data_IF_661533333122
#
_entry.id   IF_661533333122
#
_cell.length_a   1.000
_cell.length_b   1.000
_cell.length_c   1.000
_cell.angle_alpha   90.00
_cell.angle_beta   90.00
_cell.angle_gamma   90.00
#
_symmetry.space_group_name_H-M   'P 1'
#
loop_
_entity.id
_entity.type
_entity.pdbx_description
1 polymer ?
#
# COMPACT_ATOMS: atom_id res chain seq x y z
N UNK A 1 -18.08 14.14 -4.24
CA UNK A 1 -16.48 13.73 -3.92
C UNK A 1 -16.03 12.36 -3.76
N UNK A 2 -15.50 11.98 -5.14
CA UNK A 2 -15.18 10.53 -5.51
C UNK A 2 -13.55 10.70 -4.96
N UNK A 3 -13.37 10.47 -3.42
CA UNK A 3 -12.21 10.04 -2.58
C UNK A 3 -12.05 8.86 -3.48
N UNK A 4 -12.64 7.93 -3.83
CA UNK A 4 -12.61 6.19 -4.00
C UNK A 4 -11.76 5.56 -5.05
N UNK A 5 -11.50 6.96 -6.16
CA UNK A 5 -10.65 6.80 -7.35
C UNK A 5 -9.22 6.86 -7.15
N UNK A 6 -8.34 7.06 -6.40
CA UNK A 6 -6.99 7.24 -6.31
C UNK A 6 -6.26 6.02 -5.79
N UNK A 7 -5.04 6.09 -5.93
CA UNK A 7 -4.26 4.66 -5.21
C UNK A 7 -4.10 5.05 -3.85
N UNK A 8 -4.05 6.14 -3.10
CA UNK A 8 -4.08 6.58 -1.92
C UNK A 8 -4.96 6.14 -1.36
N UNK A 9 -6.25 6.36 -2.05
CA UNK A 9 -6.95 5.90 -1.23
C UNK A 9 -7.81 4.77 -0.88
N UNK A 10 -7.16 3.89 -1.89
CA UNK A 10 -7.45 2.51 -2.13
C UNK A 10 -6.38 1.93 -1.32
N UNK A 11 -5.00 2.19 -1.41
CA UNK A 11 -4.40 1.93 -0.50
C UNK A 11 -4.31 2.44 1.50
N UNK A 12 -5.32 3.45 1.89
CA UNK A 12 -5.39 3.60 2.86
C UNK A 12 -6.71 2.71 3.66
N UNK A 13 -7.90 2.27 2.40
CA UNK A 13 -8.82 1.49 2.89
C UNK A 13 -8.33 -0.61 3.26
N UNK A 14 -7.03 -0.53 2.19
CA UNK A 14 -6.22 -1.75 3.00
C UNK A 14 -5.77 -1.99 4.35
N UNK A 15 -5.17 -0.65 4.52
CA UNK A 15 -4.64 -0.26 5.82
C UNK A 15 -5.11 -0.04 7.07
N UNK A 16 -6.26 0.14 6.88
CA UNK A 16 -7.47 0.21 7.96
C UNK A 16 -8.02 -1.42 8.11
N UNK A 17 -8.51 -2.11 7.07
CA UNK A 17 -8.58 -3.34 7.04
C UNK A 17 -7.31 -4.71 7.52
N UNK A 18 -6.51 -4.29 6.82
CA UNK A 18 -5.35 -5.21 6.73
C UNK A 18 -4.10 -4.93 7.30
N UNK A 19 -3.63 -4.64 9.33
CA UNK A 19 -2.43 -4.33 9.91
C UNK A 19 -1.38 -4.75 9.40
N UNK A 20 -1.14 -6.03 8.81
CA UNK A 20 0.09 -6.54 8.25
C UNK A 20 0.43 -5.63 7.03
N UNK A 21 -0.31 -4.95 6.08
CA UNK A 21 -0.15 -4.56 5.09
C UNK A 21 0.75 -2.69 5.26
N UNK A 22 0.73 -3.03 6.84
CA UNK A 22 1.24 -1.19 7.09
C UNK A 22 2.98 -1.69 6.81
N UNK A 23 3.48 -2.76 6.91
CA UNK A 23 4.65 -2.83 7.05
C UNK A 23 5.18 -3.98 5.96
N UNK A 24 4.03 -5.03 5.47
CA UNK A 24 4.66 -6.21 4.09
C UNK A 24 4.40 -5.29 2.81
N UNK A 25 4.76 -4.95 1.94
CA UNK A 25 4.58 -4.73 0.60
C UNK A 25 3.54 -5.85 0.53
N UNK A 26 4.52 -6.76 -0.07
CA UNK A 26 4.17 -8.22 -0.73
C UNK A 26 2.23 -8.29 -0.12
N UNK A 27 2.23 -8.28 0.83
CA UNK A 27 0.71 -8.22 1.52
C UNK A 27 -0.02 -7.66 0.97
N UNK A 28 0.17 -6.05 0.86
CA UNK A 28 -0.61 -4.70 0.65
C UNK A 28 -0.63 -4.68 -0.89
N UNK A 29 0.10 -5.09 -1.90
CA UNK A 29 -0.05 -5.26 -2.95
C UNK A 29 -0.65 -6.51 -3.51
N UNK A 30 -0.74 -7.71 -2.79
CA UNK A 30 -1.76 -9.00 -3.28
C UNK A 30 -3.08 -8.48 -2.53
N UNK A 31 -3.08 -7.52 -1.85
CA UNK A 31 -4.87 -6.99 -1.13
C UNK A 31 -5.41 -5.58 -1.97
N UNK A 32 -4.38 -5.37 -2.25
CA UNK A 32 -4.91 -4.15 -3.41
C UNK A 32 -5.21 -4.75 -5.00
N UNK A 33 -4.06 -5.75 -5.83
CA UNK A 33 -4.74 -6.30 -6.85
C UNK A 33 -5.99 -6.84 -6.78
N UNK A 34 -5.80 -7.90 -5.67
CA UNK A 34 -7.60 -8.33 -5.16
C UNK A 34 -8.68 -8.06 -5.22
N UNK A 35 -8.80 -6.57 -4.39
CA UNK A 35 -9.70 -5.88 -4.09
C UNK A 35 -10.09 -4.97 -5.38
N UNK A 36 -9.00 -4.56 -6.36
CA UNK A 36 -9.28 -3.60 -7.23
C UNK A 36 -9.12 -3.63 -8.53
N UNK A 37 -8.85 -4.78 -9.22
CA UNK A 37 -8.96 -5.55 -10.28
C UNK A 37 -10.06 -5.99 -11.00
N UNK A 38 -10.89 -5.02 -11.15
CA UNK A 38 -12.26 -5.14 -11.93
C UNK A 38 -12.46 -6.67 -12.42
N UNK A 39 -11.46 -7.27 -13.30
CA UNK A 39 -11.79 -7.92 -14.37
C UNK A 39 -10.79 -8.97 -13.88
N UNK A 40 -9.78 -9.33 -13.27
CA UNK A 40 -8.51 -10.03 -13.29
C UNK A 40 -8.90 -10.69 -11.51
N UNK A 41 -9.26 -12.13 -11.33
CA UNK A 41 -8.77 -13.01 -10.13
C UNK A 41 -7.42 -12.80 -9.88
N UNK A 42 -6.70 -11.65 -9.59
CA UNK A 42 -5.09 -11.23 -9.34
C UNK A 42 -4.47 -12.46 -8.65
N UNK A 43 -5.08 -12.82 -7.77
CA UNK A 43 -4.67 -13.61 -6.54
C UNK A 43 -4.70 -15.70 -7.13
N UNK A 44 -5.56 -15.35 -7.98
CA UNK A 44 -5.21 -16.67 -8.98
C UNK A 44 -4.38 -16.71 -10.04
N UNK A 45 -3.73 -15.70 -10.21
CA UNK A 45 -2.81 -15.70 -11.31
C UNK A 45 -1.56 -15.91 -10.50
N UNK A 46 -0.16 -16.40 -11.35
CA UNK A 46 1.22 -16.49 -10.86
C UNK A 46 1.52 -15.44 -11.13
N UNK A 47 2.68 -15.17 -9.95
CA UNK A 47 3.21 -13.92 -9.41
C UNK A 47 4.25 -13.29 -10.50
N UNK A 48 4.69 -13.93 -11.12
CA UNK A 48 5.03 -13.97 -12.71
C UNK A 48 4.15 -13.29 -13.51
N UNK A 49 3.10 -13.74 -13.83
CA UNK A 49 2.04 -12.94 -14.89
C UNK A 49 1.70 -12.04 -14.47
N UNK A 50 1.42 -11.50 -13.18
CA UNK A 50 1.29 -10.27 -12.22
C UNK A 50 2.28 -9.18 -12.45
N UNK A 51 3.77 -9.36 -12.54
CA UNK A 51 4.71 -8.83 -12.30
C UNK A 51 5.14 -8.86 -13.65
N UNK A 52 4.62 -9.28 -14.62
CA UNK A 52 5.35 -9.06 -16.06
C UNK A 52 4.01 -8.67 -17.30
N UNK A 53 2.69 -8.63 -16.43
CA UNK A 53 1.53 -8.37 -17.33
C UNK A 53 0.64 -7.34 -16.42
N UNK A 54 1.04 -6.61 -15.21
CA UNK A 54 0.16 -5.81 -14.32
C UNK A 54 -0.20 -4.70 -15.58
N UNK A 55 0.53 -4.06 -16.26
CA UNK A 55 -0.09 -2.59 -17.35
C UNK A 55 -0.91 -3.47 -17.99
N UNK A 56 -0.60 -4.28 -18.59
CA UNK A 56 -2.05 -4.76 -19.71
C UNK A 56 -3.53 -5.12 -18.63
N UNK A 57 -2.99 -5.25 -18.17
CA UNK A 57 -4.64 -5.38 -16.45
C UNK A 57 -4.80 -4.08 -16.26
N UNK A 58 -4.02 -2.82 -16.72
CA UNK A 58 -4.32 -1.52 -15.80
C UNK A 58 -4.15 -1.05 -14.42
N UNK A 59 -2.95 -2.27 -13.87
CA UNK A 59 -2.72 -2.53 -12.70
C UNK A 59 -1.73 -1.23 -12.65
N UNK A 60 -1.41 -0.63 -11.09
CA UNK A 60 -0.19 -0.11 -11.03
C UNK A 60 1.26 -0.73 -10.27
N UNK A 61 1.82 -0.32 -10.81
CA UNK A 61 3.45 -1.09 -10.88
C UNK A 61 3.59 -1.09 -9.17
N UNK A 62 3.59 -2.11 -8.48
CA UNK A 62 4.35 -2.22 -7.14
C UNK A 62 4.66 -0.83 -6.64
N UNK A 63 6.03 -0.63 -6.93
CA UNK A 63 6.41 1.00 -6.26
C UNK A 63 5.33 2.04 -6.35
N UNK A 64 4.34 2.23 -7.30
CA UNK A 64 3.51 2.96 -6.99
C UNK A 64 2.78 2.97 -5.97
N UNK A 65 2.47 1.85 -5.86
CA UNK A 65 2.11 1.41 -4.47
C UNK A 65 2.18 1.61 -3.19
N UNK A 66 3.73 1.13 -3.14
CA UNK A 66 4.80 1.41 -2.26
C UNK A 66 4.67 2.86 -1.73
N UNK A 67 4.71 3.38 -2.89
CA UNK A 67 5.07 5.15 -2.63
C UNK A 67 3.71 5.94 -2.11
N UNK A 68 2.77 5.17 -2.52
CA UNK A 68 1.37 5.56 -2.32
C UNK A 68 1.31 5.47 -0.14
N UNK A 69 1.66 4.22 -0.12
CA UNK A 69 1.77 3.82 1.42
C UNK A 69 1.81 4.46 2.21
N UNK A 70 3.60 4.85 1.45
CA UNK A 70 4.69 6.17 2.23
C UNK A 70 3.66 7.52 2.48
N UNK A 71 2.84 7.92 0.96
CA UNK A 71 1.91 9.14 1.42
C UNK A 71 1.10 9.04 2.76
N UNK A 72 0.51 7.87 2.41
CA UNK A 72 -0.97 7.51 3.57
C UNK A 72 -0.15 7.76 4.65
N UNK A 73 0.54 7.20 5.34
CA UNK A 73 1.63 6.91 6.65
C UNK A 73 1.84 8.36 6.96
N UNK A 74 2.33 9.26 6.11
CA UNK A 74 2.51 10.90 6.12
C UNK A 74 1.31 11.18 6.81
N UNK A 75 0.76 10.65 6.27
CA UNK A 75 -0.53 12.15 6.75
C UNK A 75 -1.93 10.87 7.89
N UNK A 76 -1.68 10.29 8.11
CA UNK A 76 -2.19 9.34 8.72
C UNK A 76 -1.45 8.44 9.44
N UNK A 77 -0.62 8.42 10.36
CA UNK A 77 1.07 7.95 11.09
C UNK A 77 0.18 7.00 12.15
N UNK A 78 -0.81 6.94 12.39
CA UNK A 78 -1.51 5.91 13.22
C UNK A 78 -1.77 4.37 12.33
N UNK A 79 -1.08 4.33 10.93
CA UNK A 79 -1.45 3.12 10.32
C UNK A 79 0.52 3.25 9.81
N UNK A 80 1.37 3.71 10.30
CA UNK A 80 2.84 4.15 10.55
C UNK A 80 2.96 2.54 11.13
N UNK A 81 4.16 1.73 11.02
CA UNK A 81 4.65 1.10 11.35
C UNK A 81 4.85 0.70 12.78
N UNK A 82 4.64 2.09 13.91
CA UNK A 82 5.00 1.96 15.28
C UNK A 82 3.49 2.08 16.01
N UNK A 83 2.42 0.85 16.02
CA UNK A 83 1.57 0.90 16.80
C UNK A 83 2.04 -0.17 18.09
N UNK A 84 3.49 -0.60 18.28
CA UNK A 84 4.13 -1.44 18.93
C UNK A 84 5.19 -1.20 19.15
N UNK A 85 5.57 -0.07 19.32
CA UNK A 85 7.33 0.09 19.65
C UNK A 85 7.15 1.80 19.91
N UNK A 86 6.42 1.96 21.00
CA UNK A 86 6.77 3.11 22.32
C UNK A 86 7.50 2.88 22.55
N UNK A 87 8.78 3.28 22.70
CA UNK A 87 10.26 3.50 23.18
C UNK A 87 11.35 3.97 21.75
N UNK A 88 11.77 4.67 21.82
CA UNK A 88 12.79 5.78 21.43
C UNK A 88 12.73 6.44 20.35
N UNK A 89 11.99 7.02 20.16
CA UNK A 89 11.73 9.17 19.81
C UNK A 89 13.37 9.08 19.39
N UNK A 90 13.72 8.93 18.12
CA UNK A 90 14.70 9.86 17.32
C UNK A 90 14.22 10.85 16.48
N UNK A 91 14.03 12.40 17.18
CA UNK A 91 14.05 13.67 16.80
C UNK A 91 15.68 13.73 16.26
N UNK A 92 15.55 13.70 15.00
CA UNK A 92 16.86 14.44 13.66
C UNK A 92 16.71 16.09 13.96
N UNK A 93 17.29 17.03 14.68
CA UNK A 93 17.17 18.34 14.42
C UNK A 93 18.59 18.29 13.67
N UNK A 94 17.89 18.86 12.48
CA UNK A 94 19.12 19.28 11.63
C UNK A 94 19.69 20.62 12.26
N UNK A 95 20.94 20.95 12.47
CA UNK A 95 21.83 21.91 12.20
C UNK A 95 22.11 22.34 11.46
N UNK A 96 22.01 23.36 10.44
CA UNK A 96 23.42 23.81 9.69
C UNK A 96 22.87 25.24 10.01
#
# INVERSE_FOLDING_TARGET
MNQQKTVESRVLSILKDCPRARFDDMILIMHYYNRYANFLRAGELPFSDLAFNYKSYGLPCFETIRRARQRVQSLFPEYSRSADNDDNSVIIIGIS
#
